data_IF_988089702814
#
_entry.id   IF_988089702814
#
_cell.length_a   1.000
_cell.length_b   1.000
_cell.length_c   1.000
_cell.angle_alpha   90.00
_cell.angle_beta   90.00
_cell.angle_gamma   90.00
#
_symmetry.space_group_name_H-M   'P 1'
#
loop_
_entity.id
_entity.type
_entity.pdbx_description
1 polymer ?
#
# COMPACT_ATOMS: atom_id res chain seq x y z
N UNK A 1 13.73 -5.76 -22.20
CA UNK A 1 12.72 -4.03 -21.32
C UNK A 1 13.87 -3.24 -21.17
N UNK A 2 14.11 -2.32 -21.31
CA UNK A 2 14.27 -0.64 -21.19
C UNK A 2 13.92 -0.08 -21.00
N UNK A 3 14.00 -0.34 -19.29
CA UNK A 3 13.11 0.52 -18.36
C UNK A 3 14.31 2.30 -17.32
N UNK A 4 13.68 2.66 -16.87
CA UNK A 4 14.39 3.63 -16.11
C UNK A 4 13.47 3.84 -14.83
N UNK A 5 14.65 2.75 -13.61
CA UNK A 5 13.74 2.87 -11.98
C UNK A 5 14.28 3.85 -11.78
N UNK A 6 13.55 4.90 -11.10
CA UNK A 6 13.92 6.14 -9.98
C UNK A 6 13.52 6.18 -8.72
N UNK A 7 14.02 5.44 -7.36
CA UNK A 7 13.72 5.29 -6.45
C UNK A 7 13.07 6.34 -5.80
N UNK A 8 11.95 6.51 -5.43
CA UNK A 8 11.58 7.70 -4.79
C UNK A 8 11.51 7.34 -3.22
N UNK A 9 11.96 8.10 -2.26
CA UNK A 9 12.26 8.08 -0.74
C UNK A 9 10.58 8.56 -0.48
N UNK A 10 9.57 7.94 0.37
CA UNK A 10 8.44 8.20 0.61
C UNK A 10 8.88 8.07 2.15
N UNK A 11 9.08 8.83 2.38
CA UNK A 11 9.02 9.17 4.59
C UNK A 11 7.84 8.76 5.13
N UNK A 12 6.81 9.32 5.07
CA UNK A 12 5.56 9.19 5.91
C UNK A 12 4.71 8.65 5.44
N UNK A 13 3.32 8.45 5.97
CA UNK A 13 2.56 7.37 6.21
C UNK A 13 1.19 8.82 5.50
N UNK A 14 0.60 8.57 4.48
CA UNK A 14 -0.12 9.53 3.34
C UNK A 14 0.58 10.55 2.57
N UNK A 15 1.62 10.43 1.74
CA UNK A 15 2.54 10.88 1.27
C UNK A 15 1.81 10.75 -0.16
N UNK A 16 1.43 11.84 -1.04
CA UNK A 16 1.29 11.86 -2.55
C UNK A 16 2.27 11.83 -3.21
N UNK A 17 3.19 11.24 -3.93
CA UNK A 17 4.44 11.64 -4.98
C UNK A 17 3.71 12.24 -6.02
N UNK A 18 4.61 13.15 -7.19
CA UNK A 18 3.80 13.22 -8.28
C UNK A 18 5.57 12.79 -9.14
N UNK A 19 4.99 12.18 -10.46
CA UNK A 19 6.62 12.03 -11.02
C UNK A 19 6.14 12.30 -12.23
N UNK A 20 6.99 13.58 -12.79
CA UNK A 20 6.70 13.98 -13.96
C UNK A 20 7.65 13.33 -15.01
N UNK A 21 7.87 12.51 -16.30
CA UNK A 21 8.73 12.17 -17.32
C UNK A 21 8.39 12.59 -18.52
N UNK A 22 9.80 13.54 -18.61
CA UNK A 22 9.53 13.82 -20.48
C UNK A 22 10.27 12.82 -21.28
N UNK A 23 9.99 12.19 -21.97
CA UNK A 23 11.02 11.83 -23.29
C UNK A 23 10.38 12.88 -24.48
N UNK A 24 11.64 12.91 -24.43
CA UNK A 24 11.65 14.14 -26.07
C UNK A 24 10.33 15.20 -26.08
N UNK A 25 9.97 14.74 -26.59
CA UNK A 25 8.23 15.85 -26.91
C UNK A 25 7.02 15.38 -26.06
N UNK A 26 7.10 14.04 -25.32
CA UNK A 26 6.13 13.75 -24.78
C UNK A 26 6.50 13.88 -23.51
N UNK A 27 5.33 14.14 -22.69
CA UNK A 27 5.26 14.51 -21.19
C UNK A 27 4.46 13.63 -20.37
N UNK A 28 4.73 12.70 -19.51
CA UNK A 28 3.85 12.01 -18.77
C UNK A 28 3.79 12.45 -17.55
N UNK A 29 2.72 12.68 -16.70
CA UNK A 29 2.91 13.04 -15.40
C UNK A 29 2.14 11.36 -14.45
N UNK A 30 2.66 10.74 -13.74
CA UNK A 30 2.45 9.83 -12.75
C UNK A 30 2.13 10.27 -11.44
N UNK A 31 0.87 9.63 -11.37
CA UNK A 31 0.55 10.40 -9.54
C UNK A 31 0.61 9.10 -8.49
N UNK A 32 1.35 8.78 -7.38
CA UNK A 32 1.58 7.89 -6.81
C UNK A 32 1.27 8.15 -4.71
N UNK A 33 1.42 7.09 -4.38
CA UNK A 33 0.33 7.55 -2.68
C UNK A 33 0.88 6.20 -2.06
N UNK A 34 0.94 6.43 -0.71
CA UNK A 34 1.87 5.59 0.14
C UNK A 34 0.65 5.89 1.18
N UNK A 35 0.32 4.71 1.41
CA UNK A 35 -0.90 4.81 2.28
C UNK A 35 -0.36 3.69 3.72
N UNK A 36 -1.07 4.24 4.98
CA UNK A 36 -0.75 2.92 5.71
C UNK A 36 -2.37 2.63 6.72
N UNK A 37 -2.35 1.40 6.74
CA UNK A 37 -3.30 1.11 7.19
C UNK A 37 -3.10 -0.04 8.70
N UNK A 38 -4.27 0.13 9.24
CA UNK A 38 -3.92 -0.39 10.37
C UNK A 38 -4.12 -2.55 10.37
N UNK A 39 -2.99 -2.40 10.43
CA UNK A 39 -2.78 -4.25 10.12
C UNK A 39 -2.80 -5.07 11.65
N UNK A 40 -2.56 -4.71 12.82
CA UNK A 40 -2.87 -5.28 13.89
C UNK A 40 -3.66 -5.57 14.36
N UNK A 41 -4.62 -6.90 14.34
CA UNK A 41 -6.00 -6.96 14.96
C UNK A 41 -6.20 -7.85 16.11
N UNK A 42 -4.78 -7.34 16.89
CA UNK A 42 -4.93 -8.31 18.15
C UNK A 42 -6.07 -7.63 19.24
N UNK A 43 -6.54 -6.38 19.04
CA UNK A 43 -7.98 -5.81 19.87
C UNK A 43 -9.12 -6.70 19.60
N UNK A 44 -9.69 -7.04 18.25
CA UNK A 44 -10.44 -7.76 17.56
C UNK A 44 -10.68 -9.38 17.67
N UNK A 45 -9.81 -9.77 18.52
CA UNK A 45 -9.69 -11.02 19.21
C UNK A 45 -10.01 -11.26 20.50
N UNK A 46 -10.64 -12.27 21.12
CA UNK A 46 -10.78 -12.70 22.15
C UNK A 46 -9.62 -13.23 22.39
N UNK A 47 -9.03 -13.54 23.76
CA UNK A 47 -7.74 -13.84 24.34
C UNK A 47 -7.87 -15.50 23.57
N UNK A 48 -8.48 -16.27 23.46
CA UNK A 48 -8.08 -17.69 22.53
C UNK A 48 -8.30 -17.74 21.28
N UNK A 49 -8.02 -16.71 20.81
CA UNK A 49 -7.76 -16.93 18.91
C UNK A 49 -6.48 -17.80 18.83
N UNK A 50 -6.00 -18.75 18.00
CA UNK A 50 -4.88 -19.20 17.17
C UNK A 50 -4.38 -18.27 15.98
N UNK A 51 -2.94 -18.72 16.06
CA UNK A 51 -2.18 -17.79 14.99
C UNK A 51 -2.64 -17.89 14.11
N UNK A 52 -3.55 -19.05 13.21
CA UNK A 52 -3.96 -19.06 12.28
C UNK A 52 -5.19 -17.84 11.70
N UNK A 53 -5.88 -17.93 12.69
CA UNK A 53 -7.38 -16.89 12.74
C UNK A 53 -6.79 -15.57 12.75
N UNK A 54 -5.84 -15.54 13.41
CA UNK A 54 -5.20 -13.78 13.43
C UNK A 54 -4.55 -13.70 11.95
N UNK A 55 -3.86 -14.51 11.22
CA UNK A 55 -3.36 -14.12 9.72
C UNK A 55 -4.53 -13.82 8.98
N UNK A 56 -5.16 -15.04 8.87
CA UNK A 56 -7.16 -14.90 7.94
C UNK A 56 -7.59 -13.46 8.27
N UNK A 57 -7.71 -12.95 9.19
CA UNK A 57 -8.11 -12.19 9.45
C UNK A 57 -7.94 -10.53 9.35
N UNK A 58 -6.47 -10.51 9.25
CA UNK A 58 -5.40 -9.43 8.92
C UNK A 58 -5.13 -9.67 7.41
N UNK A 59 -5.68 -11.00 6.64
CA UNK A 59 -5.73 -10.81 5.07
C UNK A 59 -6.92 -10.51 4.95
N UNK A 60 -8.31 -10.51 5.83
CA UNK A 60 -9.44 -10.62 5.37
C UNK A 60 -10.04 -8.88 5.26
N UNK A 61 -9.22 -8.18 6.43
CA UNK A 61 -9.38 -6.53 6.38
C UNK A 61 -8.86 -6.44 5.82
N UNK A 62 -7.27 -6.66 5.36
CA UNK A 62 -6.86 -5.73 3.75
C UNK A 62 -7.75 -6.00 2.68
N UNK A 63 -8.03 -6.76 2.02
CA UNK A 63 -8.51 -7.30 1.07
C UNK A 63 -9.95 -6.41 0.94
N UNK A 64 -10.80 -6.18 2.31
CA UNK A 64 -11.72 -5.20 1.89
C UNK A 64 -11.33 -3.33 1.84
N UNK A 65 -9.90 -3.38 2.68
CA UNK A 65 -9.70 -2.34 2.42
C UNK A 65 -9.56 -1.72 1.10
N UNK A 66 -8.63 -2.56 0.19
CA UNK A 66 -8.15 -2.36 -0.83
C UNK A 66 -8.97 -2.08 -1.77
N UNK A 67 -10.17 -3.35 -1.36
CA UNK A 67 -11.33 -2.98 -2.43
C UNK A 67 -12.59 -2.11 -2.13
N UNK A 68 -12.53 -1.54 -0.70
CA UNK A 68 -13.39 -0.19 -0.78
C UNK A 68 -12.27 1.30 -0.79
N UNK A 69 -11.04 1.13 -1.49
CA UNK A 69 -10.27 2.05 -1.66
C UNK A 69 -10.91 2.86 -3.19
N UNK A 70 -10.33 4.11 -3.16
CA UNK A 70 -10.59 5.38 -4.59
C UNK A 70 -10.61 4.61 -5.66
N UNK A 71 -11.33 4.40 -6.70
CA UNK A 71 -11.62 3.61 -7.94
C UNK A 71 -10.70 4.72 -9.14
N UNK A 72 -10.27 6.02 -8.64
CA UNK A 72 -9.70 6.03 -9.34
C UNK A 72 -7.73 5.82 -9.10
N UNK A 73 -7.88 5.31 -8.05
CA UNK A 73 -6.32 4.47 -7.62
C UNK A 73 -6.52 3.22 -8.11
N UNK A 74 -4.71 2.71 -8.50
CA UNK A 74 -4.89 1.53 -8.81
C UNK A 74 -3.71 0.56 -7.55
N UNK A 75 -4.01 -0.64 -7.34
CA UNK A 75 -2.80 -1.37 -6.41
C UNK A 75 -1.59 -1.43 -6.80
N UNK A 76 -0.18 -0.95 -6.71
CA UNK A 76 0.83 -1.47 -7.50
C UNK A 76 1.43 -2.08 -6.61
N UNK A 77 1.82 -2.10 -5.32
CA UNK A 77 2.72 -3.27 -4.37
C UNK A 77 1.96 -2.81 -2.89
N UNK A 78 2.29 -4.00 -2.35
CA UNK A 78 2.12 -4.33 -0.47
C UNK A 78 3.28 -4.80 -0.16
N UNK A 79 3.26 -3.37 1.06
CA UNK A 79 4.92 -4.06 1.59
C UNK A 79 4.49 -5.17 2.40
N UNK A 80 6.19 -5.80 3.05
CA UNK A 80 5.61 -6.61 3.47
C UNK A 80 5.73 -6.21 5.20
N UNK A 81 4.93 -6.49 6.09
CA UNK A 81 5.15 -5.92 7.21
C UNK A 81 6.23 -6.41 8.29
N UNK A 82 6.59 -5.70 8.93
CA UNK A 82 7.77 -6.39 10.06
C UNK A 82 6.33 -7.44 11.02
N UNK A 83 7.22 -8.21 12.13
CA UNK A 83 6.69 -9.04 12.91
C UNK A 83 5.83 -8.50 14.03
N UNK A 84 6.14 -7.15 14.10
CA UNK A 84 5.84 -6.09 15.36
C UNK A 84 5.27 -4.78 14.68
N UNK A 85 4.88 -4.76 13.37
CA UNK A 85 4.31 -3.93 12.61
C UNK A 85 2.70 -3.60 13.09
N UNK A 86 2.33 -2.68 13.33
CA UNK A 86 1.00 -2.47 13.73
C UNK A 86 0.13 -2.19 12.46
N UNK A 87 1.35 -0.92 11.95
CA UNK A 87 0.31 -0.78 9.97
C UNK A 87 1.36 -1.79 8.90
N UNK A 88 0.50 -1.77 8.04
CA UNK A 88 0.96 -2.21 6.67
C UNK A 88 1.10 -0.90 5.74
N UNK A 89 2.39 -1.03 4.96
CA UNK A 89 1.73 0.16 3.65
C UNK A 89 1.41 -0.44 2.22
N UNK A 90 1.11 0.30 1.44
CA UNK A 90 0.21 -0.26 0.52
C UNK A 90 0.50 0.76 -0.61
N UNK A 91 1.48 1.23 -1.68
CA UNK A 91 1.28 1.75 -2.71
C UNK A 91 0.18 1.42 -3.92
N UNK A 92 -0.39 2.78 -4.13
CA UNK A 92 -1.47 3.55 -5.02
C UNK A 92 -0.52 3.69 -5.96
N UNK A 93 -1.10 3.95 -7.29
CA UNK A 93 -0.94 4.65 -8.52
C UNK A 93 -2.41 4.92 -8.91
N UNK A 94 -2.16 6.03 -9.64
CA UNK A 94 -4.09 7.36 -10.13
C UNK A 94 -3.88 6.16 -11.74
N UNK A 95 -4.87 6.17 -11.85
CA UNK A 95 -5.03 5.04 -13.24
C UNK A 95 -5.00 6.62 -14.05
#
# INVERSE_FOLDING_TARGET
MREICVPIPLGDDNQLAEVEVKLANKKLSVFFRLESFMWDVSKEMEDKSDNITEKLLKIYNLKKIIAEYDSDWELIQIFTPSGSSKNIQVLFRKK
#
